data_IF_365838195911
#
_entry.id   IF_365838195911
#
_cell.length_a   1.000
_cell.length_b   1.000
_cell.length_c   1.000
_cell.angle_alpha   90.00
_cell.angle_beta   90.00
_cell.angle_gamma   90.00
#
_symmetry.space_group_name_H-M   'P 1'
#
loop_
_entity.id
_entity.type
_entity.pdbx_description
1 polymer ?
#
# COMPACT_ATOMS: atom_id res chain seq x y z
N UNK A 1 -40.33 14.33 1.71
CA UNK A 1 -41.00 13.74 3.00
C UNK A 1 -39.94 13.76 3.92
N UNK A 2 -40.48 14.76 5.22
CA UNK A 2 -39.66 15.24 5.97
C UNK A 2 -40.01 14.05 7.11
N UNK A 3 -38.58 13.86 7.65
CA UNK A 3 -39.04 12.92 9.15
C UNK A 3 -38.34 14.05 10.10
N UNK A 4 -38.61 14.62 11.30
CA UNK A 4 -37.72 15.39 12.03
C UNK A 4 -37.81 13.67 12.78
N UNK A 5 -36.68 14.23 13.78
CA UNK A 5 -35.98 13.38 14.71
C UNK A 5 -35.98 13.95 16.10
N UNK A 6 -36.77 14.50 16.42
CA UNK A 6 -37.05 14.55 18.44
C UNK A 6 -36.06 13.81 19.29
N UNK A 7 -35.35 14.18 19.79
CA UNK A 7 -34.43 13.99 20.92
C UNK A 7 -34.77 13.95 22.31
N UNK A 8 -35.52 13.01 22.72
CA UNK A 8 -35.93 12.94 24.30
C UNK A 8 -34.94 12.80 25.19
N UNK A 9 -34.22 13.67 25.74
CA UNK A 9 -33.65 14.04 26.83
C UNK A 9 -34.48 13.42 27.91
N UNK A 10 -33.81 12.43 28.55
CA UNK A 10 -34.29 11.45 29.51
C UNK A 10 -33.23 11.28 30.20
N UNK A 11 -33.01 12.47 31.72
CA UNK A 11 -32.00 12.43 32.93
C UNK A 11 -31.09 11.05 33.28
N UNK A 12 -29.80 10.73 32.70
CA UNK A 12 -28.57 9.91 34.05
C UNK A 12 -28.13 10.85 34.06
N UNK A 13 -27.14 11.30 35.43
CA UNK A 13 -25.81 11.76 35.39
C UNK A 13 -24.94 10.51 35.46
N UNK A 14 -24.28 10.10 34.62
CA UNK A 14 -22.91 9.11 34.28
C UNK A 14 -21.73 9.68 33.24
N UNK A 15 -21.06 10.13 33.99
CA UNK A 15 -19.97 10.87 32.74
C UNK A 15 -19.58 9.70 32.41
N UNK A 16 -19.82 9.34 30.92
CA UNK A 16 -18.72 8.83 30.04
C UNK A 16 -18.61 9.96 28.53
N UNK A 17 -17.57 10.23 28.52
CA UNK A 17 -17.33 11.33 27.00
C UNK A 17 -17.04 10.15 26.14
N UNK A 18 -18.13 10.28 25.64
CA UNK A 18 -18.37 9.49 24.02
C UNK A 18 -18.63 10.07 23.02
N UNK A 19 -17.63 9.84 22.35
CA UNK A 19 -17.07 10.38 21.28
C UNK A 19 -17.80 9.87 20.17
N UNK A 20 -18.98 10.49 19.26
CA UNK A 20 -19.30 9.75 18.70
C UNK A 20 -19.16 10.13 17.16
N UNK A 21 -18.68 9.42 15.93
CA UNK A 21 -18.69 9.21 14.93
C UNK A 21 -19.74 8.76 13.99
N UNK A 22 -20.36 10.01 13.33
CA UNK A 22 -21.51 9.58 12.23
C UNK A 22 -21.01 9.85 10.84
N UNK A 23 -21.68 8.90 10.16
CA UNK A 23 -21.40 8.45 8.52
C UNK A 23 -22.57 8.37 8.27
N UNK A 24 -22.57 9.16 7.22
CA UNK A 24 -24.16 9.06 6.85
C UNK A 24 -25.33 7.79 6.71
N UNK A 25 -26.84 8.19 6.07
CA UNK A 25 -27.98 7.06 6.19
C UNK A 25 -27.45 5.86 5.60
N UNK A 26 -26.37 5.83 4.72
CA UNK A 26 -26.12 4.82 3.64
C UNK A 26 -25.22 4.11 4.11
N UNK A 27 -24.41 4.58 5.28
CA UNK A 27 -23.07 4.38 6.20
C UNK A 27 -23.13 4.19 7.89
N UNK A 28 -23.02 3.04 7.76
CA UNK A 28 -22.71 2.34 9.07
C UNK A 28 -22.47 3.49 10.38
N UNK A 29 -23.02 3.37 10.88
CA UNK A 29 -22.69 4.50 12.03
C UNK A 29 -22.21 4.09 13.10
N UNK A 30 -20.69 4.30 13.28
CA UNK A 30 -19.49 3.47 13.62
C UNK A 30 -19.16 4.05 15.48
N UNK A 31 -19.12 4.26 16.26
CA UNK A 31 -18.85 4.55 17.82
C UNK A 31 -17.08 4.60 17.97
N UNK A 32 -16.23 4.44 17.18
CA UNK A 32 -14.92 3.63 17.82
C UNK A 32 -14.51 5.14 17.94
N UNK A 33 -13.20 5.00 19.34
CA UNK A 33 -12.04 6.00 19.18
C UNK A 33 -11.07 4.43 18.14
N UNK A 34 -9.96 5.54 17.31
CA UNK A 34 -9.52 4.49 15.98
C UNK A 34 -8.03 5.17 16.73
N UNK A 35 -7.66 4.46 17.19
CA UNK A 35 -5.90 4.83 16.95
C UNK A 35 -5.17 4.98 15.81
N UNK A 36 -4.44 5.41 14.84
CA UNK A 36 -3.92 5.06 13.95
C UNK A 36 -2.85 3.90 14.14
N UNK A 37 -2.90 2.89 13.11
CA UNK A 37 -2.19 1.70 13.29
C UNK A 37 -1.33 1.75 12.35
N UNK A 38 -0.41 1.87 12.70
CA UNK A 38 0.75 1.73 11.31
C UNK A 38 1.08 -0.07 11.36
N UNK A 39 0.41 -0.42 10.22
CA UNK A 39 1.11 -1.96 9.94
C UNK A 39 2.89 -2.10 9.60
N UNK A 40 3.25 -3.07 10.72
CA UNK A 40 4.95 -3.28 10.47
C UNK A 40 4.91 -3.78 9.40
N UNK A 41 6.12 -3.70 8.67
CA UNK A 41 6.53 -4.84 7.61
C UNK A 41 6.31 -6.31 7.67
N UNK A 42 5.65 -7.22 6.65
CA UNK A 42 5.02 -8.29 6.87
C UNK A 42 3.77 -8.73 7.93
N UNK A 43 3.06 -7.69 7.97
CA UNK A 43 1.56 -7.80 8.75
C UNK A 43 1.12 -8.74 7.81
N UNK A 44 -0.38 -9.35 8.66
CA UNK A 44 -1.00 -9.98 7.52
C UNK A 44 -2.55 -9.60 7.94
N UNK A 45 -3.13 -9.34 6.62
CA UNK A 45 -4.64 -9.12 6.91
C UNK A 45 -5.68 -10.34 7.05
N UNK A 46 -6.25 -10.49 7.73
CA UNK A 46 -7.55 -11.56 7.99
C UNK A 46 -8.21 -11.59 6.96
N UNK A 47 -9.02 -12.79 6.35
CA UNK A 47 -9.76 -12.69 5.51
C UNK A 47 -10.69 -13.68 6.14
N UNK A 48 -12.24 -13.45 6.14
CA UNK A 48 -12.87 -14.17 7.02
C UNK A 48 -14.30 -14.70 5.95
N UNK A 49 -14.84 -15.37 6.33
CA UNK A 49 -16.28 -16.14 5.45
C UNK A 49 -16.99 -15.49 5.21
N UNK A 50 -17.89 -15.39 4.07
CA UNK A 50 -19.39 -14.72 3.61
C UNK A 50 -20.17 -15.35 4.82
N UNK A 51 -20.67 -14.03 5.55
CA UNK A 51 -22.03 -14.34 6.50
C UNK A 51 -21.75 -13.67 7.85
N UNK A 52 -20.70 -13.92 8.19
CA UNK A 52 -19.82 -13.72 9.66
C UNK A 52 -20.79 -12.30 10.02
N UNK A 53 -21.37 -12.12 11.15
CA UNK A 53 -22.14 -10.69 11.65
C UNK A 53 -20.69 -9.64 12.51
N UNK A 54 -21.29 -8.52 11.92
CA UNK A 54 -20.34 -7.60 12.60
C UNK A 54 -19.86 -7.40 13.92
N UNK A 55 -19.02 -6.99 14.83
CA UNK A 55 -17.59 -6.77 14.76
C UNK A 55 -17.24 -8.19 14.45
N UNK A 56 -16.02 -8.22 13.04
CA UNK A 56 -15.26 -9.45 13.16
C UNK A 56 -14.09 -10.04 13.95
N UNK A 57 -13.61 -8.67 14.64
CA UNK A 57 -12.05 -8.35 15.29
C UNK A 57 -12.72 -7.95 16.73
N UNK A 58 -12.14 -9.08 17.78
CA UNK A 58 -11.79 -8.42 18.90
C UNK A 58 -10.47 -8.10 19.31
N UNK A 59 -10.88 -6.52 19.50
CA UNK A 59 -9.76 -5.67 20.08
C UNK A 59 -9.64 -4.98 20.79
N UNK A 60 -8.49 -4.61 21.54
CA UNK A 60 -9.07 -3.25 22.47
C UNK A 60 -8.05 -2.36 21.96
N UNK A 61 -8.95 -1.69 20.43
CA UNK A 61 -8.97 -0.44 20.07
C UNK A 61 -9.57 0.36 19.94
N UNK A 62 -10.94 -0.14 20.44
CA UNK A 62 -11.65 0.40 21.00
C UNK A 62 -12.93 0.13 21.70
N UNK A 63 -13.30 0.98 22.58
CA UNK A 63 -14.58 0.16 23.68
C UNK A 63 -15.69 -0.82 23.00
N UNK A 64 -15.86 -0.62 21.96
CA UNK A 64 -16.51 -1.15 21.21
C UNK A 64 -16.24 -2.79 20.66
N UNK A 65 -14.88 -2.75 20.83
CA UNK A 65 -14.22 -4.17 19.96
C UNK A 65 -13.48 -4.64 21.22
N UNK A 66 -13.80 -4.41 22.39
CA UNK A 66 -13.38 -4.85 23.41
C UNK A 66 -14.54 -5.79 24.36
N UNK A 67 -15.13 -6.39 23.85
CA UNK A 67 -16.27 -6.97 24.45
C UNK A 67 -15.75 -8.47 24.96
N UNK A 68 -15.58 -8.89 26.47
CA UNK A 68 -15.02 -9.95 27.12
C UNK A 68 -15.51 -11.39 26.67
N UNK A 69 -16.81 -11.14 26.14
CA UNK A 69 -17.79 -12.46 25.92
C UNK A 69 -17.31 -12.48 24.27
N UNK A 70 -17.10 -11.55 23.80
CA UNK A 70 -17.06 -11.89 22.57
C UNK A 70 -16.25 -12.82 21.88
N UNK A 71 -16.60 -13.73 21.49
CA UNK A 71 -15.94 -15.07 19.96
C UNK A 71 -15.36 -14.79 19.17
N UNK A 72 -14.20 -14.42 18.79
CA UNK A 72 -13.38 -13.60 17.97
C UNK A 72 -13.87 -14.14 16.67
N UNK A 73 -14.37 -14.05 15.88
CA UNK A 73 -14.66 -14.63 14.00
C UNK A 73 -13.31 -15.94 13.97
N UNK A 74 -13.36 -17.00 13.11
CA UNK A 74 -12.90 -17.72 12.65
C UNK A 74 -12.51 -16.95 11.14
N UNK A 75 -10.79 -16.93 11.47
CA UNK A 75 -9.62 -16.50 9.84
C UNK A 75 -10.25 -17.69 9.33
N UNK A 76 -10.07 -17.43 7.98
CA UNK A 76 -10.60 -18.10 6.97
C UNK A 76 -9.16 -18.15 5.74
N UNK A 77 -8.33 -17.37 5.63
CA UNK A 77 -7.35 -16.76 5.25
C UNK A 77 -6.43 -15.59 5.63
N UNK A 78 -5.14 -15.73 5.13
CA UNK A 78 -4.51 -14.82 5.60
C UNK A 78 -3.89 -13.77 4.38
N UNK A 79 -3.85 -12.33 4.04
CA UNK A 79 -3.04 -12.26 3.31
C UNK A 79 -2.38 -11.11 3.41
N UNK A 80 -1.26 -11.15 3.18
CA UNK A 80 0.17 -10.15 3.41
C UNK A 80 -0.48 -9.08 3.50
N UNK A 81 0.43 -8.31 4.26
CA UNK A 81 -0.06 -6.36 4.25
C UNK A 81 0.73 -6.26 3.02
N UNK A 82 0.11 -5.12 2.39
CA UNK A 82 0.86 -4.83 1.23
C UNK A 82 1.57 -3.78 1.18
N UNK A 83 2.52 -3.32 0.59
CA UNK A 83 3.07 -2.31 1.19
C UNK A 83 2.83 -0.95 0.41
N UNK A 84 1.42 -1.04 -0.20
CA UNK A 84 0.78 -0.22 -1.07
C UNK A 84 -0.46 0.40 -0.54
N UNK A 85 -1.14 1.47 -0.88
CA UNK A 85 -1.74 1.79 -0.16
C UNK A 85 -3.22 0.81 1.16
N UNK A 86 -3.11 1.31 1.68
CA UNK A 86 -3.93 0.43 2.86
C UNK A 86 -5.58 0.56 1.56
N UNK A 87 -5.82 1.72 1.01
CA UNK A 87 -7.48 1.73 0.43
C UNK A 87 -7.18 0.72 -0.40
N UNK A 88 -8.22 -0.70 -0.19
CA UNK A 88 -8.39 -1.60 -0.94
C UNK A 88 -10.40 -0.99 -1.63
N UNK A 89 -10.32 -1.16 -3.49
CA UNK A 89 -11.74 -0.93 -3.61
C UNK A 89 -12.57 -1.93 -3.44
N UNK A 90 -13.43 -1.69 -2.34
CA UNK A 90 -14.74 -2.79 -2.59
C UNK A 90 -15.62 -2.92 -3.92
N UNK A 91 -16.16 -4.34 -4.11
CA UNK A 91 -17.11 -4.37 -4.84
C UNK A 91 -17.36 -4.37 -5.76
N UNK A 92 -16.27 -4.42 -6.51
CA UNK A 92 -15.50 -4.86 -7.71
C UNK A 92 -16.16 -6.62 -8.55
N UNK A 93 -15.92 -6.67 -9.73
CA UNK A 93 -15.83 -7.78 -10.60
C UNK A 93 -15.53 -9.17 -9.82
N UNK A 94 -14.71 -9.08 -9.37
CA UNK A 94 -13.83 -9.92 -8.74
C UNK A 94 -14.10 -10.43 -7.25
N UNK A 95 -15.33 -10.10 -6.36
CA UNK A 95 -15.76 -10.19 -5.66
C UNK A 95 -16.84 -11.13 -5.59
N UNK A 96 -17.64 -10.95 -7.27
CA UNK A 96 -18.57 -11.25 -7.55
C UNK A 96 -17.76 -13.08 -7.78
N UNK A 97 -16.97 -12.57 -8.14
CA UNK A 97 -16.11 -14.84 -8.73
C UNK A 97 -15.91 -15.19 -7.54
N UNK A 98 -15.26 -14.60 -6.87
CA UNK A 98 -14.20 -15.07 -5.72
C UNK A 98 -14.73 -14.93 -4.31
N UNK A 99 -15.61 -15.70 -3.95
CA UNK A 99 -16.33 -15.48 -3.04
C UNK A 99 -15.25 -15.50 -1.32
N UNK A 100 -15.51 -14.12 -0.89
CA UNK A 100 -14.30 -14.07 0.84
C UNK A 100 -14.96 -12.60 1.09
N UNK A 101 -14.54 -12.08 2.00
CA UNK A 101 -14.28 -10.53 2.90
C UNK A 101 -13.32 -10.20 3.66
N UNK A 102 -12.84 -8.93 3.32
CA UNK A 102 -11.76 -8.41 3.84
C UNK A 102 -11.84 -7.80 5.15
N UNK A 103 -11.05 -7.75 5.69
CA UNK A 103 -11.22 -6.93 7.50
C UNK A 103 -11.55 -5.37 6.50
N UNK A 104 -12.56 -4.55 6.78
CA UNK A 104 -12.57 -3.21 6.29
C UNK A 104 -12.41 -2.30 7.27
N UNK A 105 -11.09 -1.46 6.46
CA UNK A 105 -10.80 -0.39 6.98
C UNK A 105 -12.13 0.77 7.65
N UNK A 106 -11.20 1.61 8.58
CA UNK A 106 -12.70 2.52 9.05
C UNK A 106 -12.42 3.69 7.95
N UNK A 107 -11.27 4.24 7.82
CA UNK A 107 -11.14 5.33 6.88
C UNK A 107 -11.11 4.70 5.40
N UNK A 108 -11.72 4.94 4.57
CA UNK A 108 -11.58 4.18 3.31
C UNK A 108 -12.32 5.57 2.54
N UNK A 109 -11.78 5.02 0.91
CA UNK A 109 -12.38 6.09 -0.19
C UNK A 109 -13.16 6.24 -0.45
N UNK A 110 -14.36 5.64 0.31
CA UNK A 110 -15.78 6.53 -0.14
C UNK A 110 -16.38 6.73 1.11
N UNK A 111 -15.67 7.45 2.13
CA UNK A 111 -15.95 8.04 3.25
C UNK A 111 -16.18 9.26 2.91
N UNK A 112 -17.28 9.92 2.94
CA UNK A 112 -17.84 11.51 2.72
C UNK A 112 -17.40 12.32 3.13
N UNK A 113 -17.52 11.89 4.36
CA UNK A 113 -16.83 13.46 5.67
C UNK A 113 -17.51 11.90 6.95
N UNK A 114 -16.69 12.86 7.95
CA UNK A 114 -16.20 12.35 9.15
C UNK A 114 -16.46 13.34 10.31
N UNK A 115 -17.26 13.03 11.27
CA UNK A 115 -17.33 14.12 12.48
C UNK A 115 -17.32 13.66 13.86
N UNK A 116 -16.87 14.18 14.80
CA UNK A 116 -16.16 13.84 15.86
C UNK A 116 -16.84 15.16 17.23
N UNK A 117 -18.22 14.43 17.69
CA UNK A 117 -18.55 15.11 18.59
C UNK A 117 -18.21 15.55 19.55
N UNK A 118 -17.79 16.58 20.48
CA UNK A 118 -17.06 15.97 21.78
C UNK A 118 -18.65 16.63 23.03
N UNK A 119 -18.99 15.94 24.06
CA UNK A 119 -19.83 16.36 24.68
C UNK A 119 -19.35 16.92 25.63
N UNK A 120 -18.70 17.77 25.71
CA UNK A 120 -18.11 19.13 26.68
C UNK A 120 -18.99 20.43 26.45
N UNK A 121 -19.66 20.67 28.31
CA UNK A 121 -20.48 21.43 28.34
C UNK A 121 -19.74 23.18 27.93
N UNK A 122 -18.45 23.05 28.15
CA UNK A 122 -17.74 24.18 28.07
C UNK A 122 -16.44 24.28 27.09
N UNK A 123 -16.99 23.08 25.96
CA UNK A 123 -15.99 23.17 24.88
C UNK A 123 -17.19 22.65 23.66
N UNK A 124 -18.37 23.20 23.42
CA UNK A 124 -19.04 22.52 22.64
C UNK A 124 -18.98 23.22 21.30
N UNK A 125 -18.06 22.18 20.58
CA UNK A 125 -17.39 22.14 19.47
C UNK A 125 -17.62 20.72 18.72
N UNK A 126 -17.97 20.90 17.29
CA UNK A 126 -18.38 19.52 16.26
C UNK A 126 -16.64 19.83 15.86
N UNK A 127 -16.11 18.63 15.80
CA UNK A 127 -15.03 18.17 14.92
C UNK A 127 -15.51 17.86 13.42
N UNK A 128 -14.78 18.33 12.26
CA UNK A 128 -15.97 17.85 10.84
C UNK A 128 -14.70 17.71 9.91
N UNK A 129 -14.62 16.51 9.09
CA UNK A 129 -13.61 16.69 7.93
C UNK A 129 -14.25 15.75 6.95
N UNK A 130 -13.38 16.71 6.09
CA UNK A 130 -14.32 15.83 5.00
C UNK A 130 -13.27 14.77 4.39
N UNK A 131 -13.75 14.00 3.43
CA UNK A 131 -13.57 12.75 2.94
C UNK A 131 -13.19 11.74 4.07
N UNK A 132 -11.83 11.16 4.01
CA UNK A 132 -11.35 10.03 4.50
C UNK A 132 -10.46 10.53 5.26
N UNK A 133 -10.74 10.26 6.93
CA UNK A 133 -10.09 10.35 8.44
C UNK A 133 -8.51 10.46 8.63
N UNK A 134 -7.58 9.33 7.32
CA UNK A 134 -6.49 9.09 7.85
C UNK A 134 -5.89 10.00 6.76
N UNK A 135 -6.37 10.99 6.09
CA UNK A 135 -5.73 11.60 4.60
C UNK A 135 -6.17 13.05 4.68
N UNK A 136 -7.29 13.25 5.98
CA UNK A 136 -7.67 14.43 6.18
C UNK A 136 -7.43 15.17 7.45
N UNK A 137 -8.34 16.84 8.21
CA UNK A 137 -7.70 17.15 9.31
C UNK A 137 -9.30 17.13 10.12
N UNK A 138 -9.21 16.99 11.55
CA UNK A 138 -10.76 17.17 12.11
C UNK A 138 -10.38 19.00 12.27
N UNK A 139 -11.45 19.43 11.41
CA UNK A 139 -11.78 21.15 11.26
C UNK A 139 -12.90 21.75 12.74
N UNK A 140 -12.75 22.03 13.52
CA UNK A 140 -13.72 23.09 14.52
C UNK A 140 -14.49 23.67 14.30
N UNK A 141 -15.87 23.30 14.06
CA UNK A 141 -17.35 23.78 13.96
C UNK A 141 -17.75 24.61 15.44
N UNK A 142 -18.11 25.43 16.00
CA UNK A 142 -18.48 25.98 17.00
C UNK A 142 -19.95 25.45 17.54
N UNK A 143 -20.29 24.90 17.93
CA UNK A 143 -21.86 24.27 18.00
C UNK A 143 -23.03 25.92 17.97
N UNK A 144 -22.53 26.64 18.12
CA UNK A 144 -23.19 27.89 18.54
C UNK A 144 -23.38 28.11 17.16
N UNK A 145 -22.54 28.49 16.63
CA UNK A 145 -22.69 28.86 15.05
C UNK A 145 -23.33 28.36 13.74
N UNK A 146 -22.92 26.60 14.24
CA UNK A 146 -24.45 25.94 13.55
C UNK A 146 -25.77 26.15 14.02
N UNK A 147 -25.48 26.30 15.47
CA UNK A 147 -27.40 26.49 15.75
C UNK A 147 -27.64 28.20 15.03
N UNK A 148 -26.82 29.05 15.24
CA UNK A 148 -27.24 30.31 14.59
C UNK A 148 -27.52 29.99 12.77
N UNK A 149 -26.82 29.38 12.33
CA UNK A 149 -26.82 29.08 11.10
C UNK A 149 -28.03 27.95 10.71
N UNK A 150 -29.09 27.39 11.56
CA UNK A 150 -29.10 26.57 11.28
C UNK A 150 -30.65 27.22 10.99
N UNK A 151 -31.33 28.45 11.02
CA UNK A 151 -32.22 29.55 10.07
C UNK A 151 -31.92 30.16 9.50
N UNK A 152 -30.55 29.80 8.88
CA UNK A 152 -30.27 31.10 7.72
C UNK A 152 -29.93 30.79 6.28
N UNK A 153 -30.46 30.97 5.71
CA UNK A 153 -29.83 31.26 3.87
C UNK A 153 -28.57 30.84 3.61
N UNK A 154 -28.08 29.87 3.29
CA UNK A 154 -26.63 30.01 2.44
C UNK A 154 -25.62 30.89 2.30
N UNK A 155 -26.25 31.99 1.78
CA UNK A 155 -25.56 32.88 1.09
C UNK A 155 -25.57 33.66 2.38
N UNK A 156 -25.56 33.96 3.71
CA UNK A 156 -25.93 34.01 4.93
C UNK A 156 -24.85 33.84 6.07
N UNK A 157 -24.70 32.72 5.90
CA UNK A 157 -23.76 31.24 6.77
C UNK A 157 -22.48 32.15 6.34
N UNK A 158 -22.24 32.51 5.30
CA UNK A 158 -20.14 32.95 5.39
C UNK A 158 -19.86 33.74 5.88
N UNK A 159 -20.38 34.19 7.14
CA UNK A 159 -20.18 35.14 8.20
C UNK A 159 -19.42 33.90 9.57
N UNK A 160 -19.90 32.87 9.38
CA UNK A 160 -20.23 31.83 10.52
C UNK A 160 -18.88 30.74 10.30
N UNK A 161 -19.12 30.08 9.21
CA UNK A 161 -17.60 29.28 8.81
C UNK A 161 -17.49 29.59 7.46
N UNK A 162 -16.35 28.56 6.92
CA UNK A 162 -15.61 28.89 5.93
C UNK A 162 -16.12 28.36 4.41
N UNK A 163 -16.68 29.18 3.22
CA UNK A 163 -17.67 28.95 2.21
C UNK A 163 -17.11 27.90 1.57
N UNK A 164 -15.65 27.07 1.54
CA UNK A 164 -15.72 25.89 1.13
C UNK A 164 -16.06 24.72 1.95
N UNK A 165 -15.96 24.85 3.06
CA UNK A 165 -17.47 23.69 3.98
C UNK A 165 -18.55 23.65 3.57
N UNK A 166 -19.36 24.96 2.89
CA UNK A 166 -20.65 25.20 2.47
C UNK A 166 -21.07 24.18 1.10
N UNK A 167 -20.19 23.93 0.34
CA UNK A 167 -20.32 23.98 -0.84
C UNK A 167 -19.44 22.75 -2.01
N UNK A 168 -19.65 21.99 -2.57
CA UNK A 168 -19.18 20.23 -2.51
C UNK A 168 -20.21 19.64 -3.83
N UNK A 169 -20.62 19.82 -4.88
CA UNK A 169 -21.17 18.87 -5.66
C UNK A 169 -20.55 18.30 -5.97
N UNK A 170 -19.90 16.56 -5.68
CA UNK A 170 -19.08 15.63 -6.09
C UNK A 170 -19.29 15.02 -7.70
N UNK A 171 -20.40 15.46 -8.44
CA UNK A 171 -20.96 15.56 -9.86
C UNK A 171 -20.03 16.68 -10.56
N UNK A 172 -19.60 17.62 -10.10
CA UNK A 172 -19.00 18.62 -10.80
C UNK A 172 -17.79 18.73 -10.10
N UNK A 173 -16.66 18.51 -11.55
CA UNK A 173 -15.07 19.31 -10.69
C UNK A 173 -15.17 20.90 -11.24
N UNK A 174 -15.94 21.42 -11.97
CA UNK A 174 -15.79 23.04 -12.74
C UNK A 174 -15.55 23.91 -11.24
N UNK A 175 -15.93 23.75 -10.35
CA UNK A 175 -15.77 24.63 -9.21
C UNK A 175 -14.51 23.75 -7.91
N UNK A 176 -14.14 23.00 -8.09
CA UNK A 176 -13.53 21.92 -7.37
C UNK A 176 -12.51 22.79 -6.66
N UNK A 177 -11.79 23.70 -7.33
CA UNK A 177 -11.32 25.03 -6.20
C UNK A 177 -12.08 25.73 -5.14
N UNK A 178 -13.02 25.75 -5.11
CA UNK A 178 -13.69 26.03 -4.44
C UNK A 178 -14.69 25.58 -3.12
N UNK A 179 -14.22 24.35 -2.81
CA UNK A 179 -14.76 23.03 -2.09
C UNK A 179 -13.71 22.64 -1.26
N UNK A 180 -14.17 22.73 -0.08
CA UNK A 180 -13.37 21.43 0.66
C UNK A 180 -13.29 20.00 0.29
N UNK A 181 -14.53 19.25 -0.06
CA UNK A 181 -14.24 18.39 0.06
C UNK A 181 -13.73 17.55 -1.26
N UNK A 182 -13.48 18.28 -2.43
CA UNK A 182 -12.89 17.92 -3.58
C UNK A 182 -10.67 18.24 -3.34
N UNK A 183 -10.85 19.53 -2.17
CA UNK A 183 -9.53 19.57 -1.51
C UNK A 183 -8.74 18.11 -0.93
N UNK A 184 -9.44 17.75 0.00
CA UNK A 184 -9.46 16.63 0.56
C UNK A 184 -9.16 15.19 0.14
N UNK A 185 -10.60 15.14 -0.78
CA UNK A 185 -10.83 13.75 -1.96
C UNK A 185 -9.13 13.81 -2.45
N UNK A 186 -8.70 14.84 -3.43
CA UNK A 186 -7.71 15.35 -4.28
C UNK A 186 -6.62 14.83 -4.22
N UNK A 187 -6.05 14.99 -2.83
CA UNK A 187 -4.80 14.53 -1.74
C UNK A 187 -5.38 12.71 -2.17
N UNK A 188 -6.07 12.55 -0.78
CA UNK A 188 -6.16 11.59 -0.28
C UNK A 188 -6.24 10.33 -1.95
N UNK A 189 -6.80 10.46 -3.03
CA UNK A 189 -7.09 9.53 -4.26
C UNK A 189 -5.44 9.55 -4.85
N UNK A 190 -4.94 10.83 -4.65
CA UNK A 190 -3.32 10.97 -5.43
C UNK A 190 -2.52 10.33 -4.88
N UNK A 191 -2.62 10.43 -3.65
CA UNK A 191 -2.03 9.29 -2.49
C UNK A 191 -1.78 8.02 -3.15
N UNK A 192 -2.55 7.53 -3.75
CA UNK A 192 -2.63 6.00 -4.07
C UNK A 192 -1.10 5.72 -5.17
N UNK A 193 -0.83 7.02 -5.83
CA UNK A 193 -0.06 6.66 -6.61
C UNK A 193 1.78 6.22 -6.26
N UNK A 194 1.72 6.88 -4.80
CA UNK A 194 2.72 6.36 -4.15
C UNK A 194 2.59 7.03 -2.31
N UNK A 195 1.38 5.97 -1.88
CA UNK A 195 0.91 6.10 -0.35
C UNK A 195 1.83 6.26 0.59
N UNK A 196 3.43 5.78 0.48
CA UNK A 196 4.54 5.30 1.49
C UNK A 196 4.97 6.86 1.44
N UNK A 197 5.44 7.31 0.66
CA UNK A 197 6.49 8.22 0.26
C UNK A 197 5.18 9.33 0.51
N UNK A 198 4.68 9.53 -0.03
CA UNK A 198 3.77 10.61 -0.08
C UNK A 198 2.55 10.96 1.52
N UNK A 199 2.48 10.18 1.92
CA UNK A 199 2.18 9.60 3.38
C UNK A 199 3.39 10.66 4.74
N UNK A 200 4.53 9.96 4.63
CA UNK A 200 5.87 9.94 5.02
C UNK A 200 6.01 11.56 4.73
N UNK A 201 6.47 12.22 3.46
CA UNK A 201 6.76 13.56 3.45
C UNK A 201 6.32 14.38 3.40
N UNK A 202 4.83 14.14 3.25
CA UNK A 202 3.69 15.57 2.91
C UNK A 202 2.79 15.47 3.68
N UNK A 203 1.93 14.20 3.48
CA UNK A 203 1.02 14.49 4.40
C UNK A 203 0.74 14.01 5.72
N UNK A 204 1.23 13.58 6.42
CA UNK A 204 1.33 13.04 8.02
C UNK A 204 1.85 14.01 8.94
N UNK A 205 3.54 14.89 7.91
CA UNK A 205 3.74 16.09 8.55
C UNK A 205 3.00 17.13 8.64
N UNK A 206 1.78 17.25 7.44
CA UNK A 206 0.69 18.83 7.08
C UNK A 206 0.02 18.55 8.01
N UNK A 207 -0.50 16.94 8.78
CA UNK A 207 -1.99 16.84 9.33
C UNK A 207 -0.88 17.39 10.76
N UNK A 208 -0.17 17.19 10.86
CA UNK A 208 1.10 17.17 12.37
C UNK A 208 1.19 18.47 12.95
N UNK A 209 1.20 19.50 11.82
CA UNK A 209 1.49 20.61 11.72
C UNK A 209 0.03 21.36 11.82
N UNK A 210 -1.18 21.13 11.79
CA UNK A 210 -2.19 21.96 11.08
C UNK A 210 -3.32 21.30 12.45
N UNK A 211 -3.00 20.51 12.57
CA UNK A 211 -4.12 19.74 13.75
C UNK A 211 -4.10 20.39 15.15
N UNK A 212 -2.30 20.20 15.28
CA UNK A 212 -2.49 21.28 17.06
C UNK A 212 -3.49 22.90 16.62
N UNK A 213 -2.61 23.50 15.86
CA UNK A 213 -3.63 24.86 15.30
C UNK A 213 -5.30 24.96 14.97
N UNK A 214 -5.77 23.94 14.57
CA UNK A 214 -7.54 23.64 14.77
C UNK A 214 -7.79 23.41 16.43
N UNK A 215 -7.32 23.05 17.36
CA UNK A 215 -7.44 22.74 18.39
C UNK A 215 -6.96 24.10 19.40
N UNK A 216 -6.25 24.71 18.51
CA UNK A 216 -5.96 26.38 19.29
C UNK A 216 -7.24 26.88 18.89
N UNK A 217 -7.36 27.35 17.72
CA UNK A 217 -8.74 27.92 17.20
C UNK A 217 -9.84 27.61 17.92
N UNK A 218 -10.15 26.11 17.87
CA UNK A 218 -11.49 26.00 18.62
C UNK A 218 -11.12 26.14 20.04
N UNK A 219 -10.50 25.82 20.28
CA UNK A 219 -10.21 26.46 22.13
C UNK A 219 -10.25 28.15 22.47
N UNK A 220 -10.02 28.94 21.47
CA UNK A 220 -10.65 30.31 21.43
C UNK A 220 -11.86 30.81 21.34
N UNK A 221 -13.18 29.83 21.16
CA UNK A 221 -14.19 29.66 21.06
C UNK A 221 -14.79 31.03 20.09
N UNK A 222 -13.71 31.98 19.24
CA UNK A 222 -13.94 32.53 18.40
C UNK A 222 -14.44 32.03 16.95
N UNK A 223 -15.56 32.84 16.76
CA UNK A 223 -16.22 32.16 15.56
C UNK A 223 -15.31 33.11 14.02
N UNK A 224 -14.53 34.29 14.08
CA UNK A 224 -13.67 35.15 13.46
C UNK A 224 -12.44 33.59 13.53
N UNK A 225 -11.75 33.20 14.34
CA UNK A 225 -10.58 32.26 14.47
C UNK A 225 -10.89 30.94 14.14
N UNK A 226 -12.29 30.80 14.17
CA UNK A 226 -12.70 29.12 13.55
C UNK A 226 -12.78 29.43 12.02
N UNK A 227 -13.13 30.17 11.83
CA UNK A 227 -13.69 30.49 10.15
C UNK A 227 -12.07 30.80 9.52
N UNK A 228 -11.24 31.96 10.46
CA UNK A 228 -9.75 31.74 8.93
C UNK A 228 -9.01 30.57 9.45
N UNK A 229 -8.94 29.44 10.29
CA UNK A 229 -8.01 28.75 9.84
C UNK A 229 -8.90 27.30 9.24
N UNK A 230 -10.47 27.63 9.01
CA UNK A 230 -11.45 26.61 8.10
C UNK A 230 -10.45 27.13 6.43
N UNK A 231 -10.63 28.18 6.46
CA UNK A 231 -10.08 29.37 4.87
C UNK A 231 -8.66 28.94 4.63
N UNK A 232 -7.99 28.90 5.58
CA UNK A 232 -6.25 28.36 5.63
C UNK A 232 -5.98 27.13 5.53
N UNK A 233 -7.01 26.14 6.09
CA UNK A 233 -6.52 24.66 5.67
C UNK A 233 -6.80 24.34 4.29
N UNK A 234 -7.73 24.75 3.77
CA UNK A 234 -8.49 24.41 2.86
C UNK A 234 -7.53 24.68 1.76
N UNK A 235 -6.93 26.45 1.69
CA UNK A 235 -6.12 26.88 1.09
C UNK A 235 -4.97 25.71 0.75
N UNK A 236 -4.54 25.40 2.21
CA UNK A 236 -3.25 25.03 2.46
C UNK A 236 -3.06 23.16 1.57
N UNK A 237 -4.45 22.42 1.68
CA UNK A 237 -4.66 21.13 1.17
C UNK A 237 -4.84 21.88 -0.19
N UNK A 238 -5.08 22.41 -1.08
CA UNK A 238 -5.12 22.88 -2.53
C UNK A 238 -3.53 22.97 -2.35
N UNK A 239 -2.66 23.76 -2.15
CA UNK A 239 -1.07 23.76 -2.49
C UNK A 239 -0.10 22.54 -2.23
N UNK A 240 -1.25 21.95 -1.11
CA UNK A 240 -0.37 20.22 -1.09
C UNK A 240 -1.16 19.49 -2.02
N UNK A 241 -1.83 19.35 -3.05
CA UNK A 241 -2.48 18.82 -3.95
C UNK A 241 -1.81 19.28 -5.30
N UNK A 242 -1.45 20.43 -5.29
CA UNK A 242 -0.14 21.47 -6.25
C UNK A 242 0.67 20.35 -6.61
N UNK A 243 1.51 20.57 -5.15
CA UNK A 243 2.59 19.97 -4.58
C UNK A 243 3.47 18.23 -4.70
N UNK A 244 1.97 17.63 -5.18
CA UNK A 244 2.04 16.37 -4.96
C UNK A 244 1.73 15.83 -6.41
N UNK A 245 1.13 16.65 -7.23
CA UNK A 245 0.92 16.39 -8.83
C UNK A 245 2.38 16.97 -9.54
N UNK A 246 2.83 17.78 -8.77
CA UNK A 246 4.23 18.23 -9.43
C UNK A 246 5.65 17.25 -9.09
N UNK A 247 5.16 16.87 -7.51
CA UNK A 247 6.29 15.51 -7.26
C UNK A 247 6.29 14.26 -7.72
N UNK A 248 4.96 13.97 -8.22
CA UNK A 248 4.99 12.51 -8.51
C UNK A 248 4.06 12.50 -9.62
N UNK A 249 4.19 13.05 -10.93
CA UNK A 249 3.11 12.94 -11.68
C UNK A 249 4.65 12.08 -12.70
N UNK A 250 3.98 11.22 -13.64
CA UNK A 250 4.55 10.49 -14.92
C UNK A 250 5.46 9.21 -14.34
N UNK A 251 5.13 8.45 -13.23
CA UNK A 251 5.59 7.55 -12.36
C UNK A 251 6.59 7.74 -12.00
N UNK A 252 7.64 9.59 -11.65
CA UNK A 252 8.55 9.61 -11.47
C UNK A 252 8.65 10.38 -9.73
N UNK A 253 9.32 10.60 -8.98
CA UNK A 253 9.41 11.18 -7.89
C UNK A 253 10.28 12.26 -8.30
N UNK A 254 9.91 13.62 -8.56
CA UNK A 254 10.50 14.79 -9.22
C UNK A 254 10.74 15.64 -7.86
N UNK A 255 11.85 16.52 -8.09
CA UNK A 255 12.42 17.33 -7.32
C UNK A 255 12.35 17.39 -5.71
N UNK A 256 12.68 16.32 -5.12
CA UNK A 256 13.12 15.74 -3.82
C UNK A 256 13.61 17.34 -3.26
N UNK A 257 12.60 17.39 -1.93
CA UNK A 257 12.89 18.56 -0.98
C UNK A 257 14.19 18.52 -0.72
N UNK A 258 15.09 16.88 -0.12
CA UNK A 258 16.45 16.62 -0.21
C UNK A 258 17.47 17.53 -1.09
N UNK A 259 16.66 17.64 -2.51
CA UNK A 259 17.72 17.17 -3.85
C UNK A 259 16.32 18.40 -5.11
N UNK A 260 16.39 18.90 -4.76
CA UNK A 260 15.18 20.31 -5.74
C UNK A 260 15.68 20.16 -7.49
N UNK A 261 16.54 19.62 -7.81
CA UNK A 261 17.28 19.48 -9.39
C UNK A 261 16.80 17.96 -9.92
N UNK A 262 16.61 17.25 -8.49
CA UNK A 262 16.98 15.83 -8.99
C UNK A 262 15.09 15.04 -9.56
N UNK A 263 15.22 14.53 -10.40
CA UNK A 263 14.22 13.26 -11.42
C UNK A 263 14.38 11.57 -10.37
N UNK A 264 14.06 10.93 -9.57
CA UNK A 264 13.59 9.66 -9.38
C UNK A 264 12.74 8.88 -9.86
N UNK A 265 12.79 7.88 -10.30
CA UNK A 265 11.98 6.45 -10.64
C UNK A 265 11.53 6.09 -9.38
N UNK A 266 10.37 5.95 -9.36
CA UNK A 266 9.14 5.15 -8.38
C UNK A 266 9.70 3.43 -8.52
N UNK A 267 9.44 3.37 -9.58
CA UNK A 267 10.07 1.87 -9.98
C UNK A 267 9.11 0.42 -10.17
N UNK A 268 8.88 -0.24 -10.14
CA UNK A 268 8.74 -1.65 -9.19
C UNK A 268 9.04 -1.59 -7.64
N UNK A 269 8.43 -2.33 -6.66
CA UNK A 269 8.96 -2.71 -5.73
C UNK A 269 9.31 -3.72 -5.86
N UNK A 270 10.69 -3.81 -4.72
CA UNK A 270 11.50 -5.17 -5.32
C UNK A 270 10.85 -6.15 -4.79
N UNK A 271 10.09 -6.28 -4.04
CA UNK A 271 9.37 -7.57 -3.03
C UNK A 271 8.37 -7.63 -4.55
N UNK A 272 7.72 -7.29 -5.25
CA UNK A 272 6.90 -7.66 -6.09
C UNK A 272 7.74 -8.11 -7.23
N UNK A 273 8.70 -7.23 -7.47
CA UNK A 273 9.60 -8.43 -8.64
C UNK A 273 10.26 -9.66 -8.34
N UNK A 274 10.57 -9.66 -6.69
CA UNK A 274 11.36 -10.71 -6.75
C UNK A 274 9.84 -11.94 -6.60
N UNK A 275 8.65 -11.46 -6.14
CA UNK A 275 7.64 -12.58 -6.18
C UNK A 275 6.94 -12.83 -7.76
N UNK A 276 6.96 -12.24 -8.62
CA UNK A 276 6.75 -12.17 -9.97
C UNK A 276 8.20 -13.19 -10.65
N UNK A 277 9.26 -13.38 -9.61
CA UNK A 277 10.09 -14.16 -10.97
C UNK A 277 11.34 -13.30 -11.15
N UNK A 278 11.18 -11.79 -11.23
CA UNK A 278 12.31 -11.17 -11.40
C UNK A 278 13.48 -11.40 -11.28
N UNK A 279 14.49 -12.07 -12.39
CA UNK A 279 15.80 -12.29 -12.15
C UNK A 279 16.75 -12.42 -13.27
N UNK A 280 18.05 -12.65 -13.42
CA UNK A 280 18.90 -12.85 -14.36
C UNK A 280 18.67 -14.24 -15.66
N UNK A 281 17.55 -15.12 -15.10
CA UNK A 281 17.08 -16.57 -15.94
C UNK A 281 15.88 -16.37 -16.50
N UNK A 282 15.63 -14.44 -17.27
CA UNK A 282 14.36 -14.22 -17.85
C UNK A 282 14.64 -15.02 -19.20
N UNK A 283 15.62 -15.63 -19.65
CA UNK A 283 15.38 -16.07 -20.58
C UNK A 283 15.38 -17.73 -20.93
N UNK A 284 14.57 -18.13 -19.73
CA UNK A 284 14.10 -19.10 -19.59
C UNK A 284 12.64 -19.12 -19.11
N UNK A 285 11.90 -19.84 -19.49
CA UNK A 285 10.30 -19.96 -18.95
C UNK A 285 10.01 -19.96 -17.04
N UNK A 286 9.96 -18.99 -16.78
CA UNK A 286 9.29 -18.59 -15.13
C UNK A 286 8.27 -18.79 -15.01
N UNK A 287 7.65 -20.42 -13.95
CA UNK A 287 6.19 -20.08 -14.03
C UNK A 287 6.28 -19.57 -12.45
N UNK A 288 6.05 -18.33 -12.34
CA UNK A 288 5.26 -17.81 -11.44
C UNK A 288 4.32 -18.44 -10.25
N UNK A 289 4.94 -19.66 -9.89
CA UNK A 289 3.48 -20.26 -8.36
C UNK A 289 2.84 -19.49 -7.36
N UNK A 290 1.90 -19.83 -7.23
CA UNK A 290 1.09 -18.79 -6.27
C UNK A 290 2.04 -18.91 -5.02
N UNK A 291 1.92 -17.89 -4.43
CA UNK A 291 3.39 -17.83 -3.06
C UNK A 291 3.03 -18.88 -2.29
N UNK A 292 3.65 -19.93 -1.78
CA UNK A 292 2.87 -20.60 -0.08
C UNK A 292 3.21 -19.98 0.55
N UNK A 293 3.85 -18.61 0.77
CA UNK A 293 4.31 -17.55 1.84
C UNK A 293 4.42 -16.19 1.68
N UNK A 294 4.33 -15.67 2.02
CA UNK A 294 4.96 -14.45 2.03
C UNK A 294 6.91 -13.84 1.77
N UNK A 295 7.06 -13.67 0.68
CA UNK A 295 8.56 -13.69 0.63
C UNK A 295 8.84 -12.49 0.44
N UNK A 296 9.68 -11.88 1.23
CA UNK A 296 10.39 -10.08 1.83
C UNK A 296 11.61 -10.38 0.40
N UNK A 297 11.75 -9.31 -0.23
CA UNK A 297 12.89 -8.69 -1.19
C UNK A 297 14.25 -9.25 -0.26
N UNK A 298 14.68 -9.08 0.75
CA UNK A 298 16.10 -9.17 1.92
C UNK A 298 15.64 -10.99 1.82
N UNK A 299 14.98 -11.57 1.75
CA UNK A 299 14.82 -13.27 1.57
C UNK A 299 15.24 -13.67 0.17
N UNK A 300 14.82 -12.80 -0.92
CA UNK A 300 15.02 -13.31 -2.08
C UNK A 300 16.53 -13.06 -2.55
N UNK A 301 16.99 -11.89 -2.21
CA UNK A 301 18.18 -11.44 -2.43
C UNK A 301 19.35 -12.55 -1.31
N UNK A 302 19.28 -13.01 -0.09
CA UNK A 302 19.56 -13.77 0.60
C UNK A 302 19.96 -15.18 -0.39
N UNK A 303 18.87 -15.92 -1.16
CA UNK A 303 18.79 -17.18 -1.74
C UNK A 303 19.83 -17.25 -2.95
N UNK A 304 19.90 -15.51 -3.46
CA UNK A 304 20.59 -15.21 -4.65
C UNK A 304 22.06 -14.67 -4.93
N UNK A 305 22.79 -15.11 -3.52
CA UNK A 305 24.03 -14.81 -3.59
C UNK A 305 25.23 -15.14 -4.48
N UNK A 306 25.85 -13.93 -4.62
CA UNK A 306 26.59 -14.25 -5.96
C UNK A 306 27.85 -15.69 -5.73
N UNK A 307 28.44 -15.40 -4.23
CA UNK A 307 29.33 -16.46 -4.46
C UNK A 307 28.49 -17.81 -4.77
N UNK A 308 27.67 -18.29 -4.73
CA UNK A 308 27.04 -19.10 -4.73
C UNK A 308 27.15 -19.77 -6.49
N UNK A 309 26.98 -18.34 -7.17
CA UNK A 309 26.87 -18.87 -8.55
C UNK A 309 28.43 -18.99 -9.28
N UNK A 310 29.68 -18.14 -8.72
CA UNK A 310 31.12 -18.32 -8.77
C UNK A 310 31.29 -19.63 -8.49
N UNK A 311 30.92 -20.19 -7.31
CA UNK A 311 31.32 -21.57 -6.90
C UNK A 311 30.63 -22.41 -7.70
N UNK A 312 29.60 -22.52 -8.42
CA UNK A 312 29.13 -23.40 -9.46
C UNK A 312 29.95 -23.61 -10.69
N UNK A 313 30.08 -22.09 -11.15
CA UNK A 313 31.03 -22.09 -12.06
C UNK A 313 32.31 -22.79 -12.33
N UNK A 314 32.94 -22.00 -11.01
CA UNK A 314 34.04 -22.77 -10.67
C UNK A 314 34.28 -24.21 -10.64
N UNK A 315 33.47 -24.95 -9.85
CA UNK A 315 33.49 -26.56 -10.14
C UNK A 315 33.33 -26.88 -10.98
N UNK A 316 32.59 -26.60 -12.01
CA UNK A 316 32.14 -27.15 -13.56
C UNK A 316 33.33 -26.65 -14.09
N UNK A 317 33.80 -25.67 -14.11
CA UNK A 317 35.08 -25.44 -14.79
C UNK A 317 36.43 -26.64 -14.60
N UNK A 318 36.80 -26.60 -12.79
CA UNK A 318 37.63 -27.74 -12.54
C UNK A 318 37.56 -29.38 -12.91
N UNK A 319 35.69 -29.47 -12.80
CA UNK A 319 35.70 -30.86 -13.02
C UNK A 319 35.79 -30.97 -14.95
N UNK A 320 35.17 -30.11 -15.82
CA UNK A 320 36.11 -30.18 -17.02
C UNK A 320 37.08 -30.25 -17.17
N UNK A 321 38.07 -29.60 -16.46
CA UNK A 321 39.30 -29.75 -16.78
C UNK A 321 40.44 -30.95 -16.26
N UNK A 322 39.61 -31.88 -15.21
CA UNK A 322 40.26 -33.37 -15.01
C UNK A 322 39.53 -33.52 -15.83
N UNK A 323 38.08 -33.93 -16.43
CA UNK A 323 37.99 -34.76 -17.11
C UNK A 323 38.46 -34.62 -18.82
N UNK A 324 38.64 -33.98 -19.53
CA UNK A 324 39.64 -33.12 -20.42
C UNK A 324 41.40 -34.17 -20.07
N UNK A 325 41.56 -33.47 -19.08
CA UNK A 325 43.40 -34.17 -18.80
C UNK A 325 43.06 -36.03 -19.02
N UNK A 326 41.85 -36.35 -18.34
CA UNK A 326 41.88 -37.71 -18.21
C UNK A 326 41.96 -38.37 -19.60
N UNK A 327 41.26 -37.45 -20.27
CA UNK A 327 40.27 -38.26 -22.32
C UNK A 327 41.93 -38.30 -22.57
N UNK A 328 43.04 -36.72 -22.39
CA UNK A 328 43.54 -36.69 -22.57
C UNK A 328 44.85 -37.66 -22.47
N UNK A 329 44.77 -38.19 -21.39
CA UNK A 329 45.46 -39.24 -20.78
C UNK A 329 45.42 -40.63 -21.67
N UNK A 330 43.97 -40.88 -21.53
CA UNK A 330 43.81 -42.32 -22.39
C UNK A 330 43.62 -41.92 -23.38
N UNK A 331 43.51 -41.06 -24.70
CA UNK A 331 44.50 -41.15 -25.87
C UNK A 331 45.77 -41.37 -26.00
N UNK A 332 46.61 -40.74 -25.40
CA UNK A 332 47.70 -41.16 -25.33
C UNK A 332 48.01 -42.25 -24.85
N UNK A 333 47.35 -43.16 -24.09
CA UNK A 333 47.61 -44.80 -23.35
C UNK A 333 47.60 -45.56 -24.86
N UNK A 334 46.11 -44.90 -25.67
CA UNK A 334 45.72 -45.44 -26.97
C UNK A 334 46.69 -45.50 -27.83
N UNK A 335 47.08 -44.16 -28.38
CA UNK A 335 48.05 -43.72 -29.43
C UNK A 335 50.05 -45.16 -28.99
N UNK A 336 50.22 -45.09 -27.78
CA UNK A 336 50.86 -46.11 -27.41
C UNK A 336 50.96 -47.24 -27.71
N UNK A 337 49.53 -48.41 -27.58
CA UNK A 337 49.34 -49.10 -27.45
C UNK A 337 49.05 -49.67 -29.31
N UNK A 338 48.76 -49.38 -29.79
CA UNK A 338 48.79 -48.64 -31.21
C UNK A 338 50.29 -48.63 -31.76
N UNK A 339 51.07 -48.02 -31.43
CA UNK A 339 52.61 -47.87 -31.76
C UNK A 339 53.62 -49.09 -31.31
N UNK A 340 52.93 -49.68 -30.36
CA UNK A 340 53.28 -51.15 -30.02
C UNK A 340 53.11 -52.08 -30.98
N UNK A 341 51.88 -52.41 -31.23
CA UNK A 341 51.36 -53.50 -32.25
C UNK A 341 51.99 -53.54 -33.86
N UNK A 342 52.36 -51.81 -34.38
CA UNK A 342 52.89 -52.11 -35.31
C UNK A 342 54.78 -52.37 -35.38
N UNK A 343 55.10 -52.73 -34.11
CA UNK A 343 57.01 -53.42 -34.31
C UNK A 343 56.97 -54.93 -34.06
N UNK A 344 55.85 -55.44 -34.25
CA UNK A 344 55.80 -57.14 -33.92
C UNK A 344 55.65 -57.78 -35.27
N UNK A 345 55.89 -57.61 -36.68
CA UNK A 345 55.84 -58.46 -37.63
C UNK A 345 57.29 -58.15 -38.80
N UNK A 346 58.42 -58.42 -38.07
CA UNK A 346 59.29 -59.29 -39.21
C UNK A 346 59.20 -60.15 -39.06
N UNK A 347 58.72 -61.44 -39.73
CA UNK A 347 59.32 -62.53 -40.29
C UNK A 347 59.73 -62.71 -41.35
N UNK A 348 61.06 -63.54 -41.79
CA UNK A 348 61.77 -63.49 -42.87
C UNK A 348 61.08 -64.23 -43.97
N UNK A 349 61.10 -63.51 -45.30
CA UNK A 349 60.52 -64.37 -46.58
C UNK A 349 62.06 -64.91 -47.44
N UNK A 350 62.10 -65.91 -47.24
CA UNK A 350 63.17 -67.24 -47.72
C UNK A 350 62.31 -66.78 -49.68
N UNK A 351 63.39 -67.08 -50.20
CA UNK A 351 63.44 -66.84 -51.63
C UNK A 351 62.82 -67.94 -52.38
N UNK A 352 62.10 -68.06 -53.70
CA UNK A 352 61.80 -68.68 -54.29
C UNK A 352 62.32 -67.97 -56.19
N UNK A 353 63.27 -68.07 -56.63
CA UNK A 353 63.36 -67.80 -57.67
C UNK A 353 62.47 -68.68 -58.89
N UNK A 354 61.34 -67.82 -60.45
CA UNK A 354 61.62 -68.44 -61.16
C UNK A 354 61.21 -67.60 -62.35
N UNK A 355 61.80 -67.62 -63.39
CA UNK A 355 61.29 -67.51 -65.29
C UNK A 355 60.71 -66.97 -65.36
N UNK A 356 61.05 -66.42 -66.11
CA UNK A 356 61.14 -65.60 -67.79
C UNK A 356 60.04 -66.34 -68.47
N UNK A 357 59.20 -65.98 -69.14
CA UNK A 357 58.95 -66.05 -70.46
C UNK A 357 58.09 -65.13 -71.54
N UNK A 358 58.67 -64.44 -72.25
CA UNK A 358 58.46 -64.04 -73.91
C UNK A 358 57.01 -65.11 -74.34
N UNK A 359 56.04 -64.80 -74.75
CA UNK A 359 55.89 -64.20 -76.11
C UNK A 359 54.27 -63.87 -76.33
N UNK A 360 53.63 -62.78 -76.86
CA UNK A 360 53.56 -62.66 -78.32
C UNK A 360 53.09 -60.65 -78.13
#
# INVERSE_FOLDING_TARGET
MFLYVQLVATLLPLTLTCTTIVVSKECDTRLGLIPPRDHSPRDVHAVYGVGHIYPRTWSKRAAIYDDPNHQPTGVNATVPEVQHTPYRLEGGVGEKEVPGQFARGISIPRTAYTMIGYPDPENLVLYYSEDAPATSLFVPFLCKTLSEAAGMELSKTSSLYAKPFQVGYKGDFSNAKETAWWAFDFVANWMDANYVNMSQEFVKPAISYWQPKLLEAAASKSTDTCKAIQEHVVKYWWNLSDTLVVRYNDGFYNFPPSNPAAVEHIGYPADYLAMIGYNNYFYSPQYVQPAQSTMAAEDVAAKHSTIRTFLILILGGIIGLITGLNMEKHRRRRDRLASSSNSATTTPQTGYTRLINSTV
#
